data_IF_239536049336
#
_entry.id   IF_239536049336
#
_cell.length_a   1.000
_cell.length_b   1.000
_cell.length_c   1.000
_cell.angle_alpha   90.00
_cell.angle_beta   90.00
_cell.angle_gamma   90.00
#
_symmetry.space_group_name_H-M   'P 1'
#
loop_
_entity.id
_entity.type
_entity.pdbx_description
1 polymer ?
#
# COMPACT_ATOMS: atom_id res chain seq x y z
N UNK A 1 -61.13 27.73 -23.58
CA UNK A 1 -60.45 26.56 -24.82
C UNK A 1 -58.92 27.01 -25.12
N UNK A 2 -58.91 28.38 -25.66
CA UNK A 2 -57.87 29.20 -26.28
C UNK A 2 -56.90 29.11 -25.31
N UNK A 3 -56.64 29.53 -24.25
CA UNK A 3 -55.39 29.79 -23.41
C UNK A 3 -54.58 28.31 -23.43
N UNK A 4 -55.33 27.36 -23.16
CA UNK A 4 -54.62 25.76 -23.44
C UNK A 4 -53.72 25.64 -24.32
N UNK A 5 -54.63 26.02 -25.08
CA UNK A 5 -54.12 25.74 -26.80
C UNK A 5 -52.67 26.87 -26.73
N UNK A 6 -52.80 28.09 -26.47
CA UNK A 6 -51.58 29.12 -26.04
C UNK A 6 -50.33 28.32 -24.93
N UNK A 7 -51.07 27.70 -23.94
CA UNK A 7 -49.79 27.30 -23.16
C UNK A 7 -48.81 25.95 -23.68
N UNK A 8 -49.80 24.98 -24.27
CA UNK A 8 -49.70 23.69 -24.69
C UNK A 8 -48.14 24.31 -26.08
N UNK A 9 -48.89 25.18 -26.92
CA UNK A 9 -48.02 25.71 -28.16
C UNK A 9 -46.27 26.27 -27.83
N UNK A 10 -46.65 27.30 -26.49
CA UNK A 10 -45.65 27.87 -25.95
C UNK A 10 -44.37 27.17 -25.29
N UNK A 11 -45.03 25.95 -24.78
CA UNK A 11 -44.33 24.78 -24.11
C UNK A 11 -43.89 24.00 -25.04
N UNK A 12 -44.36 23.62 -26.32
CA UNK A 12 -43.32 22.65 -27.13
C UNK A 12 -42.41 23.59 -27.65
N UNK A 13 -42.99 24.99 -28.20
CA UNK A 13 -41.95 25.82 -28.63
C UNK A 13 -40.96 26.08 -28.02
N UNK A 14 -40.71 26.21 -26.39
CA UNK A 14 -39.73 26.18 -25.27
C UNK A 14 -38.69 25.05 -25.24
N UNK A 15 -39.60 23.56 -25.45
CA UNK A 15 -38.63 22.37 -25.44
C UNK A 15 -37.94 22.25 -26.53
N UNK A 16 -38.71 22.18 -28.21
CA UNK A 16 -38.25 22.18 -29.19
C UNK A 16 -36.85 23.51 -28.99
N UNK A 17 -37.19 24.64 -28.94
CA UNK A 17 -36.20 25.55 -28.91
C UNK A 17 -34.57 25.11 -28.05
N UNK A 18 -35.07 24.77 -26.84
CA UNK A 18 -34.20 24.03 -25.67
C UNK A 18 -33.61 22.76 -26.47
N UNK A 19 -34.07 22.44 -27.41
CA UNK A 19 -33.10 20.84 -28.18
C UNK A 19 -32.78 21.07 -29.53
N UNK A 20 -32.71 22.45 -30.14
CA UNK A 20 -32.00 23.22 -31.19
C UNK A 20 -30.89 24.16 -30.96
N UNK A 21 -30.80 24.35 -29.99
CA UNK A 21 -29.92 25.22 -29.22
C UNK A 21 -29.11 23.98 -28.99
N UNK A 22 -28.32 23.80 -30.38
CA UNK A 22 -26.91 22.81 -30.33
C UNK A 22 -25.86 23.48 -29.48
N UNK A 23 -26.05 22.45 -27.91
CA UNK A 23 -23.99 22.56 -27.45
C UNK A 23 -23.42 23.41 -27.74
N UNK A 24 -23.63 24.82 -27.42
CA UNK A 24 -23.45 26.04 -26.60
C UNK A 24 -23.78 25.90 -25.34
N UNK A 25 -23.25 25.15 -25.00
CA UNK A 25 -23.13 24.73 -23.09
C UNK A 25 -22.50 26.55 -22.90
N UNK A 26 -23.82 26.92 -22.22
CA UNK A 26 -23.69 28.20 -20.99
C UNK A 26 -21.91 28.40 -20.54
N UNK A 27 -21.55 29.17 -21.21
CA UNK A 27 -19.95 29.04 -20.51
C UNK A 27 -20.00 28.88 -19.18
N UNK A 28 -20.84 29.41 -18.25
CA UNK A 28 -21.04 29.25 -16.96
C UNK A 28 -21.57 27.87 -16.77
N UNK A 29 -22.25 26.84 -17.41
CA UNK A 29 -22.50 25.98 -17.19
C UNK A 29 -21.06 24.78 -17.37
N UNK A 30 -20.81 24.84 -18.57
CA UNK A 30 -19.40 23.91 -18.76
C UNK A 30 -18.63 24.52 -17.83
N UNK A 31 -17.95 25.45 -16.87
CA UNK A 31 -16.99 25.40 -16.37
C UNK A 31 -17.68 25.05 -14.87
N UNK A 32 -18.85 24.55 -14.27
CA UNK A 32 -19.32 24.36 -13.57
C UNK A 32 -19.21 22.57 -13.26
N UNK A 33 -19.34 22.21 -14.45
CA UNK A 33 -19.10 20.55 -14.88
C UNK A 33 -17.60 20.52 -14.61
N UNK A 34 -16.99 21.12 -15.35
CA UNK A 34 -15.07 20.94 -14.97
C UNK A 34 -14.83 20.99 -14.16
N UNK A 35 -15.58 21.95 -12.78
CA UNK A 35 -15.16 22.39 -11.28
C UNK A 35 -16.05 20.73 -11.22
N UNK A 36 -17.40 19.85 -11.23
CA UNK A 36 -17.48 19.07 -10.46
C UNK A 36 -16.82 17.96 -10.65
N UNK A 37 -16.16 17.51 -11.85
CA UNK A 37 -15.80 16.55 -12.63
C UNK A 37 -14.06 16.59 -12.00
N UNK A 38 -13.40 17.82 -11.94
CA UNK A 38 -11.99 18.46 -11.23
C UNK A 38 -12.76 17.78 -9.35
N UNK A 39 -13.42 17.92 -8.66
CA UNK A 39 -13.64 17.53 -7.54
C UNK A 39 -13.85 16.52 -7.05
N UNK A 40 -14.71 15.98 -7.96
CA UNK A 40 -15.07 14.25 -8.10
C UNK A 40 -13.53 13.30 -8.61
N UNK A 41 -12.46 13.98 -9.27
CA UNK A 41 -11.54 13.16 -9.11
C UNK A 41 -10.70 13.24 -8.39
N UNK A 42 -10.56 14.77 -7.62
CA UNK A 42 -10.12 14.82 -6.68
C UNK A 42 -10.36 14.25 -5.11
N UNK A 43 -11.64 14.42 -4.96
CA UNK A 43 -11.70 13.14 -4.01
C UNK A 43 -11.73 11.22 -4.41
N UNK A 44 -11.24 10.76 -5.55
CA UNK A 44 -11.59 9.63 -5.60
C UNK A 44 -10.62 9.24 -5.82
N UNK A 45 -8.91 10.70 -5.74
CA UNK A 45 -7.73 10.33 -5.49
C UNK A 45 -7.13 10.14 -4.33
N UNK A 46 -8.02 11.09 -3.54
CA UNK A 46 -7.61 11.33 -1.81
C UNK A 46 -8.45 9.84 -1.65
N UNK A 47 -9.23 9.12 -1.71
CA UNK A 47 -9.79 8.04 -1.10
C UNK A 47 -8.91 6.58 -0.99
N UNK A 48 -8.36 6.80 -2.46
CA UNK A 48 -7.00 5.99 -3.31
C UNK A 48 -5.99 5.90 -1.83
N UNK A 49 -5.48 7.12 -2.04
CA UNK A 49 -4.38 7.52 -1.16
C UNK A 49 -4.58 7.50 0.31
N UNK A 50 -5.74 7.86 0.84
CA UNK A 50 -6.10 7.22 2.59
C UNK A 50 -6.21 5.86 2.87
N UNK A 51 -6.83 4.71 1.57
CA UNK A 51 -6.53 3.76 1.46
C UNK A 51 -5.40 2.94 1.65
N UNK A 52 -4.36 3.33 0.64
CA UNK A 52 -3.04 3.33 0.64
C UNK A 52 -1.99 3.24 1.71
N UNK A 53 -2.59 4.37 2.38
CA UNK A 53 -1.89 5.05 4.07
C UNK A 53 -2.26 4.24 5.06
N UNK A 54 -3.82 3.27 5.10
CA UNK A 54 -4.54 2.75 5.96
C UNK A 54 -3.68 1.37 5.86
N UNK A 55 -3.81 0.74 4.36
CA UNK A 55 -2.78 -0.56 4.48
C UNK A 55 -1.32 -0.33 4.25
N UNK A 56 -0.79 0.31 4.33
CA UNK A 56 0.77 0.60 5.07
C UNK A 56 1.14 1.13 6.25
N UNK A 57 -0.22 1.22 7.26
CA UNK A 57 -0.03 1.54 8.25
C UNK A 57 -0.09 0.67 9.32
N UNK A 58 -0.98 -0.52 8.48
CA UNK A 58 -1.30 -1.99 9.40
C UNK A 58 -0.36 -2.72 8.64
N UNK A 59 0.26 -2.64 8.06
CA UNK A 59 1.50 -3.77 7.55
C UNK A 59 3.03 -3.44 8.41
N UNK A 60 2.91 -2.05 8.97
CA UNK A 60 3.84 -1.49 9.51
C UNK A 60 3.65 -1.75 10.96
N UNK A 61 2.90 -1.26 11.54
CA UNK A 61 2.17 -2.02 12.47
C UNK A 61 2.58 -3.61 13.03
N UNK A 62 1.94 -4.49 12.41
CA UNK A 62 2.08 -6.05 12.27
C UNK A 62 3.30 -6.12 11.42
N UNK A 63 4.28 -5.48 10.86
CA UNK A 63 5.68 -6.11 10.73
C UNK A 63 6.25 -6.47 11.38
N UNK A 64 6.72 -8.05 11.34
CA UNK A 64 7.36 -8.68 12.60
C UNK A 64 8.78 -7.89 12.99
N UNK A 65 8.75 -7.65 14.06
CA UNK A 65 9.98 -6.95 15.00
C UNK A 65 11.08 -7.50 14.46
N UNK A 66 11.99 -6.57 13.86
CA UNK A 66 13.02 -7.14 13.32
C UNK A 66 13.77 -7.94 14.51
N UNK A 67 14.26 -9.45 14.41
CA UNK A 67 14.44 -10.75 15.33
C UNK A 67 15.27 -10.25 16.42
N UNK A 68 14.73 -10.46 18.11
CA UNK A 68 15.40 -9.98 18.68
C UNK A 68 16.76 -10.90 19.10
N UNK A 69 17.60 -10.47 20.11
CA UNK A 69 18.90 -11.27 20.33
C UNK A 69 18.56 -12.24 20.94
N UNK A 70 17.41 -12.48 21.56
CA UNK A 70 16.80 -13.69 22.34
C UNK A 70 16.34 -14.76 21.29
N UNK A 71 15.87 -14.68 20.06
CA UNK A 71 15.44 -15.46 19.02
C UNK A 71 16.45 -15.40 18.42
N UNK A 72 17.55 -14.62 17.89
CA UNK A 72 19.06 -15.14 17.10
C UNK A 72 19.40 -16.15 18.19
N UNK A 73 20.00 -16.03 19.06
CA UNK A 73 20.57 -17.26 20.47
C UNK A 73 19.83 -18.34 19.72
N UNK A 74 18.24 -18.18 20.00
CA UNK A 74 17.75 -19.67 20.07
C UNK A 74 17.76 -19.67 18.59
N UNK A 75 17.76 -19.24 17.85
CA UNK A 75 17.94 -20.03 15.83
C UNK A 75 19.08 -20.18 15.89
N UNK A 76 20.00 -19.60 16.71
CA UNK A 76 21.47 -20.79 16.35
C UNK A 76 21.89 -21.59 17.34
N UNK A 77 21.31 -21.75 18.43
CA UNK A 77 20.57 -22.42 19.68
C UNK A 77 22.64 -22.51 20.48
N UNK A 78 22.76 -21.34 20.54
CA UNK A 78 24.16 -20.96 21.51
C UNK A 78 23.84 -19.88 22.78
N UNK A 79 24.33 -19.99 23.82
CA UNK A 79 24.22 -19.22 24.75
C UNK A 79 24.36 -17.96 25.04
N UNK A 80 23.71 -16.63 25.84
CA UNK A 80 24.13 -15.41 25.62
C UNK A 80 25.20 -14.92 25.18
N UNK A 81 26.14 -15.82 26.40
CA UNK A 81 27.92 -15.85 26.36
C UNK A 81 28.70 -16.09 25.10
N UNK A 82 28.18 -16.32 24.31
CA UNK A 82 28.69 -16.94 23.18
C UNK A 82 30.06 -15.98 22.67
N UNK A 83 31.07 -16.33 22.43
CA UNK A 83 32.05 -15.70 21.54
C UNK A 83 31.36 -15.41 20.22
N UNK A 84 32.24 -14.63 19.66
CA UNK A 84 31.84 -14.48 17.95
C UNK A 84 32.17 -15.99 17.14
N UNK A 85 33.41 -16.89 17.44
CA UNK A 85 33.63 -17.95 16.90
C UNK A 85 32.31 -18.86 17.09
N UNK A 86 31.97 -19.05 18.59
CA UNK A 86 30.83 -19.86 18.49
C UNK A 86 29.47 -19.41 17.48
N UNK A 87 29.66 -18.50 17.16
CA UNK A 87 27.82 -17.45 16.37
C UNK A 87 28.26 -18.47 15.03
N UNK A 88 29.63 -17.78 14.25
CA UNK A 88 30.33 -18.48 13.17
C UNK A 88 29.97 -20.03 12.89
N UNK A 89 30.65 -20.45 14.36
CA UNK A 89 30.40 -22.45 14.22
C UNK A 89 28.80 -22.57 13.82
N UNK A 90 28.26 -22.19 14.88
CA UNK A 90 26.75 -22.35 14.47
C UNK A 90 26.30 -22.13 13.39
N UNK A 91 26.46 -21.14 12.93
CA UNK A 91 25.87 -20.50 11.87
C UNK A 91 26.30 -21.56 10.51
N UNK A 92 27.50 -21.87 10.15
CA UNK A 92 28.02 -22.32 9.32
C UNK A 92 27.53 -23.79 9.49
N UNK A 93 27.40 -24.40 10.38
CA UNK A 93 26.76 -25.87 10.75
C UNK A 93 25.26 -25.98 10.58
N UNK A 94 24.13 -24.99 10.99
CA UNK A 94 23.06 -24.68 10.51
C UNK A 94 22.92 -24.55 9.37
N UNK A 95 23.23 -23.52 8.29
CA UNK A 95 23.34 -23.21 7.24
C UNK A 95 24.01 -24.48 6.41
N UNK A 96 25.07 -25.06 6.39
CA UNK A 96 25.09 -26.27 5.76
C UNK A 96 24.08 -27.28 5.63
N UNK A 97 23.42 -27.64 6.94
CA UNK A 97 22.11 -28.12 7.14
C UNK A 97 20.87 -27.77 5.81
N UNK A 98 20.85 -26.30 6.23
CA UNK A 98 19.32 -25.44 5.69
C UNK A 98 19.94 -24.75 4.40
N UNK A 99 20.75 -24.91 3.86
CA UNK A 99 20.84 -24.17 2.37
C UNK A 99 20.13 -24.41 1.06
N UNK A 100 19.38 -23.49 0.83
CA UNK A 100 18.48 -23.52 -0.43
C UNK A 100 18.78 -24.76 -1.43
N UNK A 101 20.11 -24.67 -1.76
CA UNK A 101 20.66 -25.40 -3.04
C UNK A 101 21.02 -26.40 -2.49
N UNK A 102 20.80 -27.16 -1.51
CA UNK A 102 20.81 -28.47 -0.75
C UNK A 102 19.08 -28.98 -0.03
N UNK A 103 18.33 -28.42 -1.02
CA UNK A 103 16.85 -28.63 -0.27
C UNK A 103 16.34 -28.20 0.77
N UNK A 104 17.21 -27.26 1.02
CA UNK A 104 16.41 -26.31 2.47
C UNK A 104 15.73 -25.27 2.16
N UNK A 105 14.94 -24.98 3.29
CA UNK A 105 13.98 -23.62 3.22
C UNK A 105 14.62 -22.38 2.89
N UNK A 106 14.22 -21.63 1.90
CA UNK A 106 14.80 -19.65 1.61
C UNK A 106 14.74 -19.03 2.91
N UNK A 107 13.18 -19.74 3.24
CA UNK A 107 12.81 -18.53 4.89
C UNK A 107 13.98 -18.75 5.74
N UNK A 108 14.26 -20.74 6.23
CA UNK A 108 14.73 -21.07 7.39
C UNK A 108 16.13 -20.43 7.15
N UNK A 109 17.03 -20.29 6.06
CA UNK A 109 18.38 -19.81 5.68
C UNK A 109 18.39 -18.30 5.93
N UNK A 110 17.22 -17.74 5.35
CA UNK A 110 17.39 -16.32 5.87
C UNK A 110 17.41 -16.27 6.74
N UNK A 111 16.08 -16.74 8.23
CA UNK A 111 16.64 -16.73 9.38
C UNK A 111 17.74 -16.70 10.41
N UNK A 112 18.62 -18.21 9.56
CA UNK A 112 19.54 -18.28 10.22
C UNK A 112 21.10 -16.92 9.93
N UNK A 113 20.79 -16.40 8.41
CA UNK A 113 20.88 -14.99 8.24
C UNK A 113 20.73 -14.03 9.10
N UNK A 114 19.93 -13.76 9.35
CA UNK A 114 19.04 -12.43 10.10
C UNK A 114 19.61 -13.12 11.45
N UNK A 115 19.98 -14.16 12.26
CA UNK A 115 20.16 -14.46 13.50
C UNK A 115 22.11 -13.74 13.77
N UNK A 116 22.27 -14.69 12.31
CA UNK A 116 24.06 -14.42 12.54
C UNK A 116 24.07 -12.62 12.71
N UNK A 117 23.58 -12.20 11.81
CA UNK A 117 23.87 -10.38 11.77
C UNK A 117 23.56 -9.82 12.27
N UNK A 118 22.34 -10.06 13.30
CA UNK A 118 21.97 -9.22 14.54
C UNK A 118 23.02 -9.94 15.71
N UNK A 119 23.67 -10.94 15.86
CA UNK A 119 24.46 -11.25 16.78
C UNK A 119 26.15 -10.82 16.96
N UNK A 120 26.71 -11.03 15.08
CA UNK A 120 27.54 -10.37 15.07
C UNK A 120 28.22 -8.08 14.53
N UNK A 121 26.78 -8.14 14.47
CA UNK A 121 26.49 -6.54 14.28
C UNK A 121 26.51 -5.64 15.52
N UNK A 122 26.51 -6.09 16.84
CA UNK A 122 26.20 -5.78 18.02
C UNK A 122 27.60 -5.48 18.62
N UNK A 123 28.70 -6.43 18.13
CA UNK A 123 29.83 -6.11 18.76
C UNK A 123 30.72 -5.21 18.08
N UNK A 124 30.20 -4.23 16.86
CA UNK A 124 31.33 -3.56 16.49
C UNK A 124 30.42 -2.14 16.72
N UNK A 125 29.70 -1.93 18.16
CA UNK A 125 29.38 -0.60 18.42
C UNK A 125 29.47 -0.27 19.41
N UNK A 126 30.46 -1.02 20.46
CA UNK A 126 30.82 -1.15 21.59
C UNK A 126 32.51 -0.61 21.51
#
# INVERSE_FOLDING_TARGET
MYIFVLATVAYIIYKSSKKQIGKEENPIDRLFETAESTIKNLKDSIKKIHHSIKINHEYNKNKPKSMSKEEALLILGIEKNASQDEVNQAFRKLMLSNHPDKGGSKYIASKIIEARDILINKQKNN
#
